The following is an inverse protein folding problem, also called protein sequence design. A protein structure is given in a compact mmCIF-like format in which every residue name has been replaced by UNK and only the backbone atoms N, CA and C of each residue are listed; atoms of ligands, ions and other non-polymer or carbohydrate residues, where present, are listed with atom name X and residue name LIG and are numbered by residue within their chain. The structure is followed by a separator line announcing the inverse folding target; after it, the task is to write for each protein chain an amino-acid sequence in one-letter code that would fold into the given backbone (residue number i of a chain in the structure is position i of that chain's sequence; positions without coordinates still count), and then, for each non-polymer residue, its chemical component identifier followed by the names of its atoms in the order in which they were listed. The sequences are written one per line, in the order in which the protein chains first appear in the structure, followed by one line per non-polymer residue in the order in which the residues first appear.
data_IF_998416271028
#
_entry.id   IF_998416271028
#
_cell.length_a   1.000
_cell.length_b   1.000
_cell.length_c   1.000
_cell.angle_alpha   90.00
_cell.angle_beta   90.00
_cell.angle_gamma   90.00
#
_symmetry.space_group_name_H-M   'P 1'
#
loop_
_entity.id
_entity.type
_entity.pdbx_description
1 polymer ?
#
# COMPACT_ATOMS: atom_id res chain seq x y z
N UNK A 1 9.57 -0.94 -2.71
CA UNK A 1 9.21 0.04 -3.01
C UNK A 1 7.54 0.40 -3.24
N UNK A 2 7.51 -0.44 -4.64
CA UNK A 2 5.73 -0.62 -5.35
C UNK A 2 5.11 -1.20 -3.85
N UNK A 3 5.61 -2.27 -3.67
CA UNK A 3 4.47 -2.98 -2.75
C UNK A 3 4.45 -1.88 -1.55
N UNK A 4 5.26 -1.63 -0.89
CA UNK A 4 5.03 -0.67 0.45
C UNK A 4 4.14 0.22 -0.16
N UNK A 5 3.95 0.77 -1.09
CA UNK A 5 3.00 2.30 -1.90
C UNK A 5 1.54 1.68 -1.86
N UNK A 6 1.62 0.28 -2.33
CA UNK A 6 0.26 -0.68 -2.36
C UNK A 6 -0.38 -0.72 -1.16
N UNK A 7 0.13 -1.34 -0.10
CA UNK A 7 -0.01 -1.32 1.31
C UNK A 7 -0.14 0.02 1.83
N UNK A 8 0.44 0.68 1.77
CA UNK A 8 -0.11 2.88 2.05
C UNK A 8 -0.99 3.10 1.86
N UNK A 9 -1.81 2.61 0.32
CA UNK A 9 -2.46 3.17 -0.35
C UNK A 9 -4.03 2.32 0.43
N UNK A 10 -3.45 1.01 1.08
CA UNK A 10 -4.53 0.62 1.83
C UNK A 10 -5.17 0.54 3.16
N UNK A 11 -3.55 1.37 3.76
CA UNK A 11 -3.87 2.29 5.13
C UNK A 11 -4.43 3.71 4.68
N UNK A 12 -4.91 4.05 4.13
CA UNK A 12 -5.71 5.25 3.88
C UNK A 12 -7.05 4.35 4.05
N UNK A 13 -7.63 3.38 3.73
CA UNK A 13 -8.57 3.19 4.05
C UNK A 13 -9.20 2.18 4.99
N UNK A 14 -7.88 1.59 5.57
CA UNK A 14 -8.33 0.46 6.57
C UNK A 14 -6.90 0.66 7.67
N UNK A 15 -7.60 0.56 9.28
CA UNK A 15 -6.51 -0.19 9.98
C UNK A 15 -5.52 -0.75 9.38
N UNK A 16 -4.34 -0.71 10.44
CA UNK A 16 -3.44 -1.65 10.11
C UNK A 16 -3.14 -2.28 10.86
N UNK A 17 -2.67 -3.64 11.55
CA UNK A 17 -1.65 -4.15 12.42
C UNK A 17 -0.50 -4.89 11.88
N UNK A 18 0.34 -5.01 12.70
CA UNK A 18 1.71 -5.69 12.28
C UNK A 18 1.35 -7.18 11.68
N UNK A 19 1.57 -7.44 10.55
CA UNK A 19 1.56 -8.98 9.42
C UNK A 19 -0.54 -8.73 9.05
N UNK A 20 -0.86 -7.76 9.01
CA UNK A 20 -2.79 -7.81 8.51
C UNK A 20 -2.66 -8.33 6.73
N UNK A 21 -1.19 -8.04 6.04
CA UNK A 21 -1.34 -7.97 4.64
C UNK A 21 -0.39 -8.89 4.24
N UNK A 22 0.26 -9.72 5.20
CA UNK A 22 0.74 -11.29 4.81
C UNK A 22 2.36 -10.62 4.56
N UNK A 23 2.48 -9.44 4.96
CA UNK A 23 4.13 -9.01 4.88
C UNK A 23 4.05 -7.68 5.60
N UNK A 24 5.90 -7.24 5.91
CA UNK A 24 5.65 -6.15 6.73
C UNK A 24 4.82 -4.83 5.73
N UNK A 25 4.54 -3.61 6.42
CA UNK A 25 3.71 -2.74 5.95
C UNK A 25 4.85 -1.74 5.11
N UNK A 26 6.08 -1.88 5.45
CA UNK A 26 7.16 -1.63 4.25
C UNK A 26 7.97 -2.70 4.38
N UNK A 27 7.69 -3.65 3.08
CA UNK A 27 8.41 -5.16 2.85
C UNK A 27 10.24 -4.48 2.62
N UNK A 28 10.93 -5.65 2.91
CA UNK A 28 12.49 -5.40 2.63
C UNK A 28 12.58 -5.65 1.17
N UNK A 29 11.68 -6.47 0.60
CA UNK A 29 12.00 -6.85 -0.87
C UNK A 29 10.39 -7.68 -1.05
N UNK A 30 9.72 -7.74 -2.60
CA UNK A 30 8.89 -8.50 -2.64
C UNK A 30 8.74 -8.82 -3.93
N UNK A 31 9.33 -10.65 -3.95
CA UNK A 31 9.51 -11.39 -5.11
C UNK A 31 8.35 -11.97 -5.77
N UNK A 32 6.90 -11.68 -5.24
CA UNK A 32 5.92 -12.78 -5.65
C UNK A 32 4.38 -11.68 -5.76
N UNK A 33 3.82 -11.86 -6.69
CA UNK A 33 2.21 -11.85 -6.55
C UNK A 33 1.58 -12.85 -6.83
N UNK A 34 0.70 -12.86 -5.51
CA UNK A 34 -0.09 -14.18 -5.42
C UNK A 34 -1.57 -13.81 -5.60
N UNK A 35 -2.27 -13.58 -7.04
CA UNK A 35 -3.94 -13.84 -7.14
C UNK A 35 -4.53 -14.18 -5.71
N UNK A 36 -5.46 -13.43 -5.09
CA UNK A 36 -6.45 -13.65 -4.06
C UNK A 36 -7.24 -13.52 -4.41
N UNK A 37 -8.57 -15.11 -4.76
CA UNK A 37 -9.95 -15.03 -4.53
C UNK A 37 -11.19 -14.08 -3.24
N UNK A 38 -10.15 -15.47 -2.22
CA UNK A 38 -11.71 -14.97 -1.05
C UNK A 38 -10.88 -14.28 -0.21
N UNK A 39 -10.27 -13.29 -0.23
CA UNK A 39 -9.65 -12.58 0.60
C UNK A 39 -9.87 -11.30 0.61
N UNK A 40 -9.50 -9.91 1.37
CA UNK A 40 -10.13 -8.61 1.65
C UNK A 40 -9.32 -8.08 0.26
N UNK A 41 -7.89 -8.37 0.38
CA UNK A 41 -7.47 -7.73 -0.76
C UNK A 41 -7.21 -8.65 -2.20
N UNK A 42 -7.47 -7.98 -3.75
CA UNK A 42 -7.31 -9.15 -4.68
C UNK A 42 -5.50 -9.87 -4.70
N UNK A 43 -4.46 -9.10 -4.63
CA UNK A 43 -3.32 -9.78 -4.13
C UNK A 43 -2.56 -9.80 -3.17
N UNK A 44 -1.97 -10.64 -2.83
CA UNK A 44 -0.80 -11.13 -1.88
C UNK A 44 0.57 -10.57 -1.92
N UNK A 45 1.33 -10.06 -1.61
CA UNK A 45 2.63 -9.90 -1.84
C UNK A 45 3.46 -10.28 -1.39
N UNK A 46 4.32 -11.12 -1.32
CA UNK A 46 5.01 -11.83 -0.35
C UNK A 46 6.88 -11.07 -0.27
N UNK A 47 7.94 -11.41 0.49
CA UNK A 47 9.01 -10.60 0.64
C UNK A 47 9.26 -11.48 2.10
N UNK A 48 10.69 -10.76 2.47
CA UNK A 48 11.30 -11.16 3.26
C UNK A 48 11.36 -10.82 4.75
N UNK A 49 11.70 -11.41 5.80
CA UNK A 49 10.78 -10.78 6.87
C UNK A 49 11.90 -9.70 7.62
N UNK A 50 12.46 -9.02 7.17
CA UNK A 50 13.63 -7.97 7.08
C UNK A 50 12.61 -6.65 7.32
N UNK A 51 11.39 -6.18 7.10
CA UNK A 51 10.88 -4.92 6.69
C UNK A 51 10.51 -4.22 7.64
N UNK A 52 9.72 -3.23 7.68
CA UNK A 52 9.53 -2.45 8.79
C UNK A 52 7.82 -2.44 8.64
N UNK A 53 7.48 -2.34 9.89
CA UNK A 53 6.01 -2.08 10.32
C UNK A 53 5.80 -1.41 11.51
N UNK A 54 4.49 -1.42 11.34
CA UNK A 54 3.87 -0.10 12.28
C UNK A 54 2.65 -0.10 12.84
N UNK A 55 1.59 -0.08 13.98
CA UNK A 55 0.37 0.08 13.63
C UNK A 55 -0.43 1.25 13.22
N UNK A 56 -1.18 1.42 12.38
CA UNK A 56 -1.73 2.79 11.54
C UNK A 56 -3.60 2.23 12.37
N UNK A 57 -3.91 3.69 12.73
CA UNK A 57 -5.36 3.71 13.73
C UNK A 57 -6.14 4.43 12.65
N UNK A 58 -6.95 4.64 12.37
CA UNK A 58 -7.86 5.86 12.10
C UNK A 58 -9.17 6.11 13.33
N UNK A 59 -8.82 7.60 13.17
CA UNK A 59 -9.91 8.11 14.23
C UNK A 59 -10.74 9.69 14.01
N UNK A 60 -11.73 9.13 13.23
CA UNK A 60 -12.60 10.26 12.60
C UNK A 60 -11.44 10.93 11.03
N UNK A 61 -11.30 12.32 11.66
CA UNK A 61 -10.26 12.94 10.95
C UNK A 61 -8.87 12.79 10.90
N UNK A 62 -8.45 12.22 11.77
CA UNK A 62 -6.87 11.86 12.14
C UNK A 62 -6.50 10.84 11.56
N UNK A 63 -5.47 10.02 11.98
CA UNK A 63 -4.46 8.91 11.77
C UNK A 63 -3.38 8.45 12.74
N UNK A 64 -3.82 7.78 13.57
CA UNK A 64 -2.53 7.55 14.70
C UNK A 64 -1.44 6.55 14.29
N UNK A 65 -0.20 6.88 14.19
CA UNK A 65 0.67 5.81 13.68
C UNK A 65 1.53 5.39 14.86
N UNK A 66 1.58 4.05 15.80
CA UNK A 66 2.40 3.51 16.74
C UNK A 66 3.37 2.54 16.41
N UNK A 67 4.61 2.77 16.60
CA UNK A 67 5.27 1.91 16.63
C UNK A 67 5.54 0.76 17.06
N UNK A 68 6.31 -0.18 17.03
CA UNK A 68 6.48 -1.57 17.74
C UNK A 68 7.16 -1.20 19.15
N UNK A 69 7.87 -0.03 19.73
CA UNK A 69 8.10 0.10 20.94
C UNK A 69 7.23 1.38 21.37
N UNK A 70 6.26 1.62 20.83
CA UNK A 70 4.94 2.01 21.72
C UNK A 70 5.02 3.40 21.55
N UNK A 71 5.83 4.45 20.98
CA UNK A 71 5.84 6.05 19.99
C UNK A 71 4.75 5.74 19.24
N UNK A 72 3.96 6.88 19.44
CA UNK A 72 3.05 7.33 18.62
C UNK A 72 2.59 8.56 17.94
N UNK A 73 2.37 9.21 16.78
CA UNK A 73 2.22 10.66 16.39
C UNK A 73 0.56 10.41 15.79
N UNK A 74 0.08 11.66 15.76
CA UNK A 74 -1.20 11.87 15.18
C UNK A 74 -1.13 12.94 14.31
N UNK A 75 -1.48 12.15 12.98
CA UNK A 75 -1.67 13.65 11.75
C UNK A 75 -3.16 13.69 11.06
N UNK A 76 -3.64 14.90 10.85
CA UNK A 76 -4.82 15.13 10.01
C UNK A 76 -4.63 13.99 9.26
N UNK A 77 -6.06 13.34 8.34
CA UNK A 77 -6.32 12.44 7.56
C UNK A 77 -5.97 12.94 6.21
N UNK A 78 -6.54 13.82 5.71
CA UNK A 78 -6.11 14.66 4.59
C UNK A 78 -4.29 14.86 4.49
N UNK A 79 -3.67 14.67 5.43
CA UNK A 79 -2.25 15.17 5.12
C UNK A 79 -1.98 13.93 5.10
N UNK A 80 -2.56 12.96 5.59
CA UNK A 80 -1.84 11.39 5.64
C UNK A 80 -2.29 10.92 3.87
N UNK A 81 -3.73 10.96 3.71
CA UNK A 81 -3.70 11.04 1.99
C UNK A 81 -2.53 11.84 0.98
N UNK A 82 -2.27 12.84 1.70
CA UNK A 82 -1.54 13.89 0.58
C UNK A 82 -0.45 12.99 0.56
N UNK A 83 0.31 12.86 1.61
CA UNK A 83 2.13 11.71 2.30
C UNK A 83 1.99 10.71 0.68
N UNK A 84 0.59 10.01 1.37
CA UNK A 84 0.58 8.39 0.23
C UNK A 84 0.55 8.61 -1.18
N UNK A 85 -0.18 9.84 -1.29
CA UNK A 85 -0.47 10.10 -2.86
C UNK A 85 1.07 10.27 -3.23
N UNK A 86 1.68 11.58 -2.50
CA UNK A 86 2.39 12.22 -3.05
C UNK A 86 3.96 11.06 -3.43
N UNK A 87 4.07 9.87 -2.50
CA UNK A 87 4.92 8.99 -2.59
C UNK A 87 4.58 8.23 -3.64
N UNK A 88 3.58 7.44 -3.88
CA UNK A 88 2.60 6.25 -4.57
C UNK A 88 3.09 7.35 -6.43
N UNK A 89 2.85 8.44 -6.10
CA UNK A 89 2.65 9.32 -7.62
C UNK A 89 3.92 9.15 -8.34
N UNK A 90 4.98 9.31 -7.09
CA UNK A 90 6.41 9.12 -7.44
C UNK A 90 6.80 7.20 -7.86
N UNK A 91 6.33 6.75 -7.34
CA UNK A 91 6.79 5.60 -7.91
C UNK A 91 5.96 5.07 -9.06
N UNK A 92 5.01 5.60 -9.34
CA UNK A 92 3.84 5.24 -10.57
C UNK A 92 4.74 5.64 -11.82
N UNK A 93 5.16 7.06 -11.51
CA UNK A 93 5.80 7.66 -12.11
C UNK A 93 7.23 6.85 -12.76
N UNK A 94 7.77 6.49 -11.66
CA UNK A 94 9.34 5.79 -12.01
C UNK A 94 8.61 4.11 -13.05
N UNK A 95 8.21 3.76 -12.52
CA UNK A 95 7.29 2.50 -13.40
C UNK A 95 6.56 2.95 -14.71
N UNK A 96 5.99 4.52 -14.97
CA UNK A 96 5.57 4.22 -16.36
C UNK A 96 6.82 4.34 -17.42
N UNK A 97 7.99 5.33 -16.40
CA UNK A 97 9.13 5.63 -17.47
C UNK A 97 10.14 4.25 -17.82
N UNK A 98 9.64 3.12 -16.92
CA UNK A 98 10.53 1.50 -17.09
C UNK A 98 9.47 1.23 -18.19
N UNK A 99 11.27 0.59 -19.01
CA UNK A 99 11.00 -0.37 -19.60
C UNK A 99 9.98 -1.97 -19.40
N UNK A 100 9.28 -2.41 -20.33
CA UNK A 100 8.54 -3.34 -20.50
C UNK A 100 8.99 -5.35 -19.09
N UNK A 101 8.35 -4.83 -18.11
CA UNK A 101 9.21 -6.31 -17.47
C UNK A 101 8.72 -7.61 -17.85
N UNK A 102 9.65 -8.33 -18.09
CA UNK A 102 9.68 -9.45 -18.06
C UNK A 102 8.98 -10.57 -17.12
N UNK A 103 7.66 -11.00 -17.41
CA UNK A 103 7.33 -12.02 -16.75
C UNK A 103 7.28 -13.33 -16.90
N UNK A 104 7.77 -14.25 -15.67
CA UNK A 104 8.67 -15.86 -15.94
C UNK A 104 7.37 -16.71 -15.45
N UNK A 105 6.32 -16.39 -15.26
CA UNK A 105 5.07 -17.05 -15.39
C UNK A 105 3.55 -16.73 -15.39
N UNK A 106 2.30 -17.11 -16.01
CA UNK A 106 1.10 -16.79 -16.25
C UNK A 106 0.46 -16.14 -14.80
N UNK A 107 0.82 -17.30 -14.01
CA UNK A 107 0.08 -16.38 -12.16
C UNK A 107 0.77 -15.28 -11.79
N UNK A 108 1.85 -14.92 -11.87
CA UNK A 108 3.34 -13.73 -11.94
C UNK A 108 1.95 -12.76 -12.96
N UNK A 109 2.25 -12.64 -13.95
CA UNK A 109 1.62 -12.19 -14.78
C UNK A 109 -0.17 -11.07 -14.38
N UNK A 110 -0.57 -12.04 -14.37
CA UNK A 110 -2.18 -12.09 -13.12
C UNK A 110 -1.99 -11.66 -11.99
N UNK A 111 -1.17 -11.81 -10.89
CA UNK A 111 -1.17 -11.15 -9.83
C UNK A 111 -0.31 -9.40 -9.66
N UNK A 112 0.39 -9.18 -11.06
CA UNK A 112 1.18 -7.67 -11.02
C UNK A 112 -0.06 -7.37 -11.84
N UNK A 113 -0.73 -7.80 -12.49
CA UNK A 113 -2.18 -7.17 -13.12
C UNK A 113 -3.54 -6.93 -11.99
N UNK A 114 -3.37 -7.38 -11.16
CA UNK A 114 -4.24 -7.12 -10.16
C UNK A 114 -3.47 -6.21 -9.30
N UNK A 115 -2.01 -6.34 -8.85
CA UNK A 115 -1.34 -5.20 -8.40
C UNK A 115 -1.78 -3.91 -9.15
N UNK A 116 -1.71 -3.86 -10.06
CA UNK A 116 -1.69 -2.67 -10.56
C UNK A 116 -3.51 -2.14 -10.77
N UNK A 117 -4.43 -3.04 -10.93
CA UNK A 117 -5.86 -2.48 -10.84
C UNK A 117 -5.95 -2.07 -9.63
N UNK A 118 -5.62 -2.92 -8.45
CA UNK A 118 -5.86 -2.24 -6.97
C UNK A 118 -5.18 -0.82 -6.53
N UNK A 119 -3.91 -0.53 -6.90
CA UNK A 119 -3.66 0.63 -6.88
C UNK A 119 -3.96 1.79 -7.78
N UNK A 120 -4.48 1.53 -9.10
CA UNK A 120 -5.33 2.56 -9.65
C UNK A 120 -7.05 2.42 -8.94
N UNK A 121 -7.24 1.96 -8.33
CA UNK A 121 -8.79 1.83 -8.29
C UNK A 121 -8.75 2.71 -6.53
N UNK A 122 -7.58 2.62 -5.86
CA UNK A 122 -7.23 3.07 -4.56
C UNK A 122 -6.73 4.59 -4.59
N UNK A 123 -6.08 4.73 -5.18
CA UNK A 123 -5.51 5.94 -6.00
C UNK A 123 -6.65 7.02 -5.73
N UNK A 124 -7.49 6.26 -7.10
CA UNK A 124 -8.86 7.29 -7.58
C UNK A 124 -9.59 7.94 -6.07
N UNK A 125 -9.91 6.20 -5.27
CA UNK A 125 -10.72 6.37 -4.03
C UNK A 125 -10.30 7.92 -2.93
N UNK A 126 -8.35 7.90 -3.15
CA UNK A 126 -7.89 8.41 -2.15
C UNK A 126 -7.81 10.11 -2.74
N UNK A 127 -7.70 10.23 -3.99
CA UNK A 127 -8.28 11.29 -4.74
C UNK A 127 -9.50 12.12 -4.42
N UNK A 128 -10.41 11.25 -4.70
CA UNK A 128 -11.96 11.99 -3.99
C UNK A 128 -12.24 12.31 -3.21
N UNK A 129 -11.40 11.34 -1.64
CA UNK A 129 -11.45 11.49 -0.39
C UNK A 129 -10.70 12.93 -0.11
N UNK A 130 -9.60 13.12 -0.54
CA UNK A 130 -8.61 14.17 -0.61
C UNK A 130 -9.50 15.77 -0.90
N UNK A 131 -10.51 15.65 -2.03
CA UNK A 131 -11.34 16.49 -2.44
C UNK A 131 -12.49 17.00 -1.25
N UNK A 132 -13.13 16.02 -0.58
CA UNK A 132 -13.76 16.03 0.61
C UNK A 132 -13.15 17.64 1.85
N UNK A 133 -11.86 17.38 1.71
CA UNK A 133 -11.13 18.03 2.76
C UNK A 133 -10.64 19.54 2.14
N UNK A 134 -10.71 19.48 0.77
CA UNK A 134 -10.27 20.62 0.07
C UNK A 134 -11.30 22.30 -0.45
#
# INVERSE_FOLDING_TARGET
MSCAGLYLLRSLEHDYHPGDYGSQLIPCCSFDFIPQENWQFPVLMLGCSNGIEWHIKHERNAVTHTTLNGNSSTLALHEWISLVLTLTNQVEEFYRLSGPKKTISKELEEGYSRFWSEWKARTERAKRRARDFA
#
